data_IF_565977302912
#
_entry.id   IF_565977302912
#
_cell.length_a   1.000
_cell.length_b   1.000
_cell.length_c   1.000
_cell.angle_alpha   90.00
_cell.angle_beta   90.00
_cell.angle_gamma   90.00
#
_symmetry.space_group_name_H-M   'P 1'
#
loop_
_entity.id
_entity.type
_entity.pdbx_description
1 polymer ?
#
# COMPACT_ATOMS: atom_id res chain seq x y z
N UNK A 1 19.99 4.62 -20.33
CA UNK A 1 19.22 5.21 -19.31
C UNK A 1 17.75 5.20 -19.20
N UNK A 2 16.76 4.40 -18.87
CA UNK A 2 15.54 4.69 -18.93
C UNK A 2 15.05 5.69 -18.53
N UNK A 3 14.74 6.86 -18.80
CA UNK A 3 14.02 8.19 -17.73
C UNK A 3 12.65 7.45 -17.25
N UNK A 4 12.81 7.38 -15.99
CA UNK A 4 11.61 6.93 -15.20
C UNK A 4 10.37 7.65 -15.46
N UNK A 5 9.05 8.16 -16.51
CA UNK A 5 8.59 8.81 -16.78
C UNK A 5 7.71 9.62 -15.61
N UNK A 6 7.50 8.86 -14.34
CA UNK A 6 7.12 9.52 -13.06
C UNK A 6 5.40 9.12 -13.29
N UNK A 7 5.00 8.46 -14.37
CA UNK A 7 3.29 8.55 -14.25
C UNK A 7 2.28 8.25 -13.21
N UNK A 8 1.04 8.62 -13.54
CA UNK A 8 0.23 8.05 -12.50
C UNK A 8 -0.10 6.61 -12.40
N UNK A 9 -0.58 5.96 -11.53
CA UNK A 9 -0.65 4.82 -11.08
C UNK A 9 -2.79 4.51 -10.61
N UNK A 10 -3.22 4.07 -11.38
CA UNK A 10 -4.42 3.73 -10.82
C UNK A 10 -4.79 2.34 -9.67
N UNK A 11 -4.73 2.73 -8.68
CA UNK A 11 -4.54 1.70 -7.67
C UNK A 11 -6.37 1.41 -7.54
N UNK A 12 -6.80 -0.09 -7.80
CA UNK A 12 -8.20 -0.64 -7.44
C UNK A 12 -8.10 -1.11 -6.24
N UNK A 13 -9.25 -0.99 -5.05
CA UNK A 13 -8.85 -1.77 -3.74
C UNK A 13 -10.27 -1.73 -3.35
N UNK A 14 -10.40 -3.29 -2.29
CA UNK A 14 -11.87 -3.05 -1.26
C UNK A 14 -11.25 -2.12 0.16
N UNK A 15 -12.49 -1.29 -0.28
CA UNK A 15 -12.38 -0.44 1.26
C UNK A 15 -13.47 -1.06 2.51
N UNK A 16 -12.88 -1.56 3.15
CA UNK A 16 -13.88 -2.31 4.45
C UNK A 16 -14.17 -1.79 4.94
N UNK A 17 -13.91 -0.63 5.81
CA UNK A 17 -14.67 0.86 6.13
C UNK A 17 -16.16 0.68 5.70
N UNK A 18 -16.12 1.59 4.34
CA UNK A 18 -17.20 1.50 3.59
C UNK A 18 -18.53 0.09 2.89
N UNK A 19 -17.30 -0.85 2.58
CA UNK A 19 -17.37 -2.17 1.99
C UNK A 19 -17.55 -1.94 0.63
N UNK A 20 -17.07 -1.04 0.03
CA UNK A 20 -16.97 -0.75 -1.33
C UNK A 20 -15.68 -0.78 -2.10
N UNK A 21 -15.53 -1.05 -3.47
CA UNK A 21 -14.47 -0.77 -4.16
C UNK A 21 -14.31 0.36 -4.42
N UNK A 22 -13.32 0.81 -4.33
CA UNK A 22 -12.64 2.32 -4.51
C UNK A 22 -11.53 2.17 -5.67
N UNK A 23 -11.10 3.43 -6.29
CA UNK A 23 -9.83 4.01 -7.18
C UNK A 23 -9.15 4.87 -6.77
N UNK A 24 -8.17 4.90 -6.40
CA UNK A 24 -7.42 6.00 -6.21
C UNK A 24 -6.35 5.59 -7.30
N UNK A 25 -6.28 7.19 -7.59
CA UNK A 25 -5.02 7.86 -8.67
C UNK A 25 -3.40 7.86 -7.49
N UNK A 26 -2.87 7.80 -7.65
CA UNK A 26 -1.56 7.83 -7.10
C UNK A 26 -0.21 7.91 -8.41
N UNK A 27 0.99 8.79 -7.52
CA UNK A 27 1.99 8.97 -8.40
C UNK A 27 2.39 7.06 -8.59
N UNK A 28 3.56 6.56 -9.42
CA UNK A 28 4.26 5.87 -9.27
C UNK A 28 5.24 5.62 -7.87
N UNK A 29 6.06 6.27 -7.74
CA UNK A 29 7.08 6.63 -6.82
C UNK A 29 5.83 6.82 -4.86
N UNK A 30 4.31 6.91 -5.11
CA UNK A 30 3.54 7.05 -3.73
C UNK A 30 3.11 5.27 -4.06
N UNK A 31 3.12 4.83 -4.82
CA UNK A 31 2.47 3.48 -5.21
C UNK A 31 3.97 2.61 -4.43
N UNK A 32 4.69 2.65 -5.09
CA UNK A 32 5.97 1.58 -4.24
C UNK A 32 6.50 2.59 -3.07
N UNK A 33 6.51 3.70 -2.55
CA UNK A 33 6.92 3.62 -1.29
C UNK A 33 5.75 3.05 -0.04
N UNK A 34 4.52 3.32 -0.23
CA UNK A 34 2.84 2.57 0.45
C UNK A 34 3.29 0.88 0.31
N UNK A 35 4.02 0.33 -1.17
CA UNK A 35 3.88 -0.91 -1.06
C UNK A 35 5.37 -1.32 -0.54
N UNK A 36 6.50 -0.93 -0.14
CA UNK A 36 7.58 -1.28 0.82
C UNK A 36 7.30 -1.38 2.23
N UNK A 37 6.45 -0.03 2.78
CA UNK A 37 5.92 0.32 3.85
C UNK A 37 5.04 -0.96 4.36
N UNK A 38 4.20 -1.62 3.48
CA UNK A 38 3.57 -2.89 3.63
C UNK A 38 4.39 -4.16 4.01
N UNK A 39 5.87 -4.01 3.67
CA UNK A 39 6.30 -5.28 3.73
C UNK A 39 7.46 -5.36 5.09
N UNK A 40 6.64 -6.22 5.98
CA UNK A 40 7.30 -6.30 7.52
C UNK A 40 8.69 -6.53 7.60
N UNK A 41 9.40 -5.80 8.51
CA UNK A 41 10.86 -6.22 8.23
C UNK A 41 11.00 -7.68 8.57
N UNK A 42 12.46 -7.79 8.69
CA UNK A 42 12.68 -9.47 8.58
C UNK A 42 12.74 -10.09 9.52
N UNK A 43 12.81 -9.98 10.77
CA UNK A 43 12.20 -9.88 11.94
C UNK A 43 11.38 -9.54 12.90
N UNK A 44 10.22 -8.74 12.29
CA UNK A 44 8.92 -8.56 12.69
C UNK A 44 8.27 -9.63 13.32
N UNK A 45 7.67 -9.57 14.50
CA UNK A 45 7.05 -10.27 15.29
C UNK A 45 5.28 -9.51 15.39
N UNK A 46 4.62 -9.80 14.83
CA UNK A 46 2.96 -9.11 14.86
C UNK A 46 2.68 -9.84 16.24
N UNK A 47 2.86 -8.91 17.74
CA UNK A 47 2.57 -9.12 18.44
C UNK A 47 1.37 -8.74 18.97
N UNK A 48 -0.18 -10.17 19.20
CA UNK A 48 -1.61 -9.51 18.87
C UNK A 48 -1.62 -9.45 20.89
N UNK A 49 -2.27 -8.53 21.58
CA UNK A 49 -2.46 -8.36 22.61
C UNK A 49 -4.14 -9.00 22.61
N UNK A 50 -4.21 -10.16 23.08
CA UNK A 50 -5.72 -10.88 23.15
C UNK A 50 -5.44 -10.77 24.91
N UNK A 51 -6.40 -9.99 25.85
CA UNK A 51 -6.86 -10.47 26.93
C UNK A 51 -6.33 -10.00 28.29
N UNK A 52 -7.26 -8.46 27.55
CA UNK A 52 -7.93 -7.85 28.94
C UNK A 52 -9.50 -7.71 28.69
#
# INVERSE_FOLDING_TARGET
MKHYSGGTVVHHYYDHHSQQYRRQTLSQEEMIRRYVSHIPARHFKMIRYYGF
#
